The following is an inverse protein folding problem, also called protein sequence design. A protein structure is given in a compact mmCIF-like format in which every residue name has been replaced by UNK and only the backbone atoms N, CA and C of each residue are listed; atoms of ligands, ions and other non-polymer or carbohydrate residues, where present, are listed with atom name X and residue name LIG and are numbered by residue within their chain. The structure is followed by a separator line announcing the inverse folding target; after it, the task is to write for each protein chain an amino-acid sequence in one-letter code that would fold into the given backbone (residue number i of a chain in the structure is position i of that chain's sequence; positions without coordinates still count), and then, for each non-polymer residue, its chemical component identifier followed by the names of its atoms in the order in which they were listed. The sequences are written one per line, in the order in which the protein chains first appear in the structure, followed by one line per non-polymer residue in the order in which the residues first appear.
data_IF_481013112281
#
_entry.id   IF_481013112281
#
_cell.length_a   1.000
_cell.length_b   1.000
_cell.length_c   1.000
_cell.angle_alpha   90.00
_cell.angle_beta   90.00
_cell.angle_gamma   90.00
#
_symmetry.space_group_name_H-M   'P 1'
#
loop_
_entity.id
_entity.type
_entity.pdbx_description
1 polymer ?
#
# COMPACT_ATOMS: atom_id res chain seq x y z
N UNK A 1 -24.92 -10.23 27.93
CA UNK A 1 -23.81 -9.28 27.29
C UNK A 1 -23.70 -10.29 25.60
N UNK A 2 -23.34 -9.19 24.51
CA UNK A 2 -23.81 -10.19 23.18
C UNK A 2 -22.33 -10.23 23.21
N UNK A 3 -22.09 -11.86 22.87
CA UNK A 3 -21.39 -12.87 22.45
C UNK A 3 -20.52 -11.76 21.20
N UNK A 4 -20.52 -10.91 20.51
CA UNK A 4 -20.83 -10.67 18.91
C UNK A 4 -20.18 -9.25 18.93
N UNK A 5 -19.99 -8.42 20.54
CA UNK A 5 -19.72 -6.83 20.37
C UNK A 5 -18.04 -6.93 19.84
N UNK A 6 -17.57 -6.46 18.99
CA UNK A 6 -15.85 -6.07 19.28
C UNK A 6 -15.91 -5.08 19.85
N UNK A 7 -14.79 -5.03 20.80
CA UNK A 7 -14.16 -3.64 21.55
C UNK A 7 -13.57 -2.43 20.65
N UNK A 8 -14.91 -1.59 21.09
CA UNK A 8 -14.59 -0.12 20.41
C UNK A 8 -15.57 -0.13 18.97
N UNK A 9 -16.08 -1.35 19.01
CA UNK A 9 -16.92 -1.07 17.22
C UNK A 9 -17.48 0.02 17.43
N UNK A 10 -18.54 0.32 18.68
CA UNK A 10 -19.44 1.89 18.94
C UNK A 10 -18.83 2.92 18.39
N UNK A 11 -17.29 3.13 18.26
CA UNK A 11 -16.89 4.25 18.37
C UNK A 11 -15.69 3.87 16.62
N UNK A 12 -16.63 3.08 16.15
CA UNK A 12 -16.29 2.80 14.80
C UNK A 12 -16.86 3.02 13.45
N UNK A 13 -16.75 4.33 12.82
CA UNK A 13 -17.38 4.09 12.03
C UNK A 13 -17.14 3.53 10.55
N UNK A 14 -17.41 3.01 9.39
CA UNK A 14 -17.10 2.42 8.40
C UNK A 14 -17.75 2.64 7.48
N UNK A 15 -17.12 2.82 6.46
CA UNK A 15 -17.28 3.53 5.26
C UNK A 15 -17.96 2.22 3.93
N UNK A 16 -18.88 1.82 3.88
CA UNK A 16 -19.09 0.82 2.53
C UNK A 16 -19.14 0.91 1.55
N UNK A 17 -18.14 1.26 0.81
CA UNK A 17 -18.44 1.45 -0.68
C UNK A 17 -19.22 0.00 -1.69
N UNK A 18 -19.74 0.07 -2.47
CA UNK A 18 -20.84 -0.60 -2.91
C UNK A 18 -21.89 -1.53 -2.07
N UNK A 19 -22.48 -0.51 -0.91
CA UNK A 19 -23.64 -1.36 -0.29
C UNK A 19 -24.45 -2.07 -0.39
N UNK A 20 -24.52 -1.67 -1.86
CA UNK A 20 -26.03 -2.21 -2.80
C UNK A 20 -25.72 -3.91 -3.62
N UNK A 21 -24.58 -3.81 -3.37
CA UNK A 21 -23.84 -5.16 -4.14
C UNK A 21 -24.35 -6.55 -3.27
N UNK A 22 -24.29 -8.08 -3.75
CA UNK A 22 -24.57 -9.21 -2.75
C UNK A 22 -23.61 -9.05 -1.69
N UNK A 23 -22.14 -8.68 -1.78
CA UNK A 23 -21.20 -8.74 -0.34
C UNK A 23 -21.98 -7.63 0.38
N UNK A 24 -21.80 -6.34 -0.31
CA UNK A 24 -22.17 -5.28 0.51
C UNK A 24 -23.11 -5.39 1.23
N UNK A 25 -24.32 -6.01 0.85
CA UNK A 25 -25.50 -5.94 1.78
C UNK A 25 -25.03 -6.38 3.27
N UNK A 26 -24.41 -7.46 2.43
CA UNK A 26 -24.21 -8.33 3.77
C UNK A 26 -23.30 -7.91 5.00
N UNK A 27 -22.19 -7.34 4.15
CA UNK A 27 -21.21 -7.20 5.07
C UNK A 27 -21.70 -5.53 5.57
N UNK A 28 -22.73 -5.06 5.40
CA UNK A 28 -24.12 -3.68 6.13
C UNK A 28 -24.24 -4.20 7.30
N UNK A 29 -25.36 -5.20 7.20
CA UNK A 29 -25.84 -5.98 8.39
C UNK A 29 -24.82 -6.51 9.23
N UNK A 30 -23.52 -7.17 8.80
CA UNK A 30 -22.55 -8.27 9.55
C UNK A 30 -22.30 -6.52 10.95
N UNK A 31 -21.41 -6.10 10.27
CA UNK A 31 -21.60 -4.74 10.70
C UNK A 31 -22.31 -4.40 12.04
N UNK A 32 -23.26 -3.74 11.21
CA UNK A 32 -24.30 -3.55 12.60
C UNK A 32 -24.48 -4.21 13.37
N UNK A 33 -24.99 -5.76 13.24
CA UNK A 33 -24.91 -6.66 14.29
C UNK A 33 -23.81 -6.80 15.30
N UNK A 34 -22.37 -6.45 14.64
CA UNK A 34 -21.42 -6.28 15.90
C UNK A 34 -21.19 -4.74 16.42
N UNK A 35 -22.15 -3.66 16.04
CA UNK A 35 -21.89 -2.43 16.48
C UNK A 35 -21.01 -1.18 16.38
N UNK A 36 -20.81 -1.82 15.08
CA UNK A 36 -20.16 -0.20 14.09
C UNK A 36 -21.28 0.38 13.57
N UNK A 37 -20.69 1.94 13.57
CA UNK A 37 -21.85 2.51 12.77
C UNK A 37 -21.28 2.42 11.22
N UNK A 38 -22.59 2.41 10.25
CA UNK A 38 -21.76 2.37 8.93
C UNK A 38 -22.68 3.62 8.18
N UNK A 39 -21.72 3.50 7.21
CA UNK A 39 -21.83 4.56 6.00
C UNK A 39 -21.60 3.81 4.89
N UNK A 40 -23.05 4.16 4.04
CA UNK A 40 -22.83 3.77 2.29
C UNK A 40 -22.36 4.73 1.94
N UNK A 41 -21.86 4.56 0.88
CA UNK A 41 -21.41 5.38 -0.23
C UNK A 41 -22.57 4.81 -1.82
N UNK A 42 -23.28 5.38 -2.18
CA UNK A 42 -23.68 5.16 -3.15
C UNK A 42 -24.02 5.98 -4.30
N UNK A 43 -24.34 5.84 -5.75
CA UNK A 43 -24.26 6.50 -6.74
C UNK A 43 -25.45 7.42 -6.82
N UNK A 44 -26.64 6.66 -7.01
CA UNK A 44 -27.76 7.54 -6.87
C UNK A 44 -28.50 7.41 -4.90
N UNK A 45 -29.20 7.86 -4.51
CA UNK A 45 -30.09 7.67 -3.32
C UNK A 45 -31.78 7.80 -3.67
N UNK A 46 -31.92 6.76 -4.92
CA UNK A 46 -33.47 6.48 -5.24
C UNK A 46 -34.18 5.54 -4.25
N UNK A 47 -35.38 5.21 -4.07
CA UNK A 47 -36.37 4.67 -3.41
C UNK A 47 -35.91 3.53 -3.15
N UNK A 48 -35.44 2.72 -4.25
CA UNK A 48 -35.17 1.23 -4.24
C UNK A 48 -33.94 0.95 -3.65
N UNK A 49 -32.96 2.05 -3.78
CA UNK A 49 -31.80 1.64 -3.15
C UNK A 49 -31.71 2.02 -1.20
N UNK A 50 -32.41 2.99 -1.13
CA UNK A 50 -32.81 3.28 -0.12
C UNK A 50 -33.49 2.19 1.44
N UNK A 51 -34.84 1.57 0.24
CA UNK A 51 -35.10 -0.06 0.40
C UNK A 51 -34.25 -0.64 0.57
N UNK A 52 -33.22 -0.88 -0.05
CA UNK A 52 -32.36 -2.05 0.06
C UNK A 52 -31.50 -2.23 1.42
N UNK A 53 -30.82 -1.50 2.22
CA UNK A 53 -30.30 -0.49 3.37
C UNK A 53 -31.01 -0.74 4.65
N UNK A 54 -30.46 -1.01 5.69
CA UNK A 54 -31.18 -0.71 7.29
C UNK A 54 -31.83 1.06 7.28
N UNK A 55 -32.21 1.44 8.04
CA UNK A 55 -32.53 2.68 8.41
C UNK A 55 -31.37 3.53 8.99
N UNK A 56 -31.34 2.57 9.78
CA UNK A 56 -29.30 3.41 10.69
C UNK A 56 -28.68 3.29 9.96
N UNK A 57 -28.71 3.12 8.56
CA UNK A 57 -27.22 3.06 7.79
C UNK A 57 -26.89 4.90 7.80
N UNK A 58 -26.10 5.22 7.35
CA UNK A 58 -26.06 6.90 6.70
C UNK A 58 -25.84 6.66 5.91
N UNK A 59 -26.44 7.16 4.49
CA UNK A 59 -26.45 7.34 3.08
C UNK A 59 -25.78 8.49 2.63
N UNK A 60 -24.84 8.22 1.66
CA UNK A 60 -24.07 9.60 0.90
C UNK A 60 -23.60 9.22 -0.28
N UNK A 61 -24.23 10.83 -0.88
CA UNK A 61 -24.40 10.12 -2.44
C UNK A 61 -23.20 10.64 -2.76
N UNK A 62 -22.49 9.64 -3.91
CA UNK A 62 -21.03 10.18 -4.40
C UNK A 62 -20.83 8.93 -5.52
N UNK A 63 -19.82 9.21 -6.33
CA UNK A 63 -19.36 8.17 -7.22
C UNK A 63 -17.67 8.45 -7.09
N UNK A 64 -17.14 7.44 -7.10
CA UNK A 64 -15.48 6.62 -6.69
C UNK A 64 -15.29 7.27 -7.94
N UNK A 65 -15.54 7.39 -8.84
CA UNK A 65 -14.82 8.15 -10.07
C UNK A 65 -15.03 9.75 -9.78
N UNK A 66 -15.33 10.53 -9.10
CA UNK A 66 -15.25 11.85 -9.21
C UNK A 66 -14.70 12.03 -7.62
N UNK A 67 -13.88 12.77 -7.46
CA UNK A 67 -13.44 12.77 -6.44
C UNK A 67 -14.00 14.16 -5.56
N UNK A 68 -14.51 15.10 -6.24
CA UNK A 68 -15.24 16.11 -5.45
C UNK A 68 -16.21 15.74 -4.41
N UNK A 69 -16.77 14.21 -4.70
CA UNK A 69 -18.17 13.84 -4.00
C UNK A 69 -17.76 12.69 -2.76
N UNK A 70 -16.13 12.16 -2.37
CA UNK A 70 -15.53 11.54 -1.91
C UNK A 70 -15.30 12.42 -0.38
N UNK A 71 -15.13 13.67 -0.50
CA UNK A 71 -14.60 14.27 0.98
C UNK A 71 -15.96 14.08 1.93
N UNK A 72 -17.30 14.36 1.53
CA UNK A 72 -18.53 13.98 2.16
C UNK A 72 -18.91 12.71 2.86
N UNK A 73 -17.81 11.43 1.81
CA UNK A 73 -18.10 10.27 2.44
C UNK A 73 -16.80 10.01 3.17
N UNK A 74 -15.96 10.09 3.30
CA UNK A 74 -14.83 10.08 4.16
C UNK A 74 -14.93 10.52 5.27
N UNK A 75 -15.26 11.34 5.69
CA UNK A 75 -15.53 12.29 6.72
C UNK A 75 -15.95 11.56 7.76
N UNK A 76 -15.40 11.65 9.04
CA UNK A 76 -15.99 10.95 10.20
C UNK A 76 -15.97 9.45 10.58
N UNK A 77 -15.38 9.22 9.27
CA UNK A 77 -14.95 7.12 8.83
C UNK A 77 -13.67 7.01 9.52
N UNK A 78 -13.52 5.87 9.90
CA UNK A 78 -12.18 5.66 10.71
C UNK A 78 -11.94 4.30 10.01
N UNK A 79 -12.43 3.45 9.01
CA UNK A 79 -12.24 2.32 8.55
C UNK A 79 -13.30 2.42 6.96
N UNK A 80 -12.52 1.77 6.01
CA UNK A 80 -13.24 1.70 4.82
C UNK A 80 -13.55 -0.38 4.16
N UNK A 81 -14.43 -0.50 3.31
CA UNK A 81 -14.47 -1.70 3.42
C UNK A 81 -15.12 -1.75 1.81
N UNK A 82 -14.17 -1.71 0.44
CA UNK A 82 -14.88 -1.16 -0.93
C UNK A 82 -15.00 -2.70 -1.55
N UNK A 83 -16.69 -2.94 -1.72
CA UNK A 83 -16.80 -3.83 -2.27
C UNK A 83 -17.84 -3.80 -3.23
N UNK A 84 -17.13 -2.19 -4.17
CA UNK A 84 -17.78 -2.18 -5.78
C UNK A 84 -16.94 -2.42 -7.05
N UNK A 85 -17.70 -2.97 -7.79
CA UNK A 85 -16.75 -3.29 -8.85
C UNK A 85 -17.05 -2.49 -10.35
N UNK A 86 -16.75 -2.54 -11.14
CA UNK A 86 -17.56 -1.40 -12.32
C UNK A 86 -19.11 -2.65 -13.15
N UNK A 87 -19.58 -2.08 -12.95
CA UNK A 87 -20.79 -2.63 -13.97
C UNK A 87 -20.94 -3.56 -15.22
N UNK A 88 -20.25 -2.80 -15.85
CA UNK A 88 -19.54 -3.31 -17.18
C UNK A 88 -18.23 -3.58 -17.45
N UNK A 89 -17.79 -4.38 -18.32
CA UNK A 89 -16.72 -5.19 -18.90
C UNK A 89 -16.04 -4.14 -19.74
N UNK A 90 -16.56 -3.39 -19.84
CA UNK A 90 -16.16 -1.82 -20.96
C UNK A 90 -14.65 -1.10 -20.30
N UNK A 91 -13.28 -1.03 -21.11
CA UNK A 91 -12.74 -0.61 -20.02
C UNK A 91 -12.81 0.59 -19.83
N UNK A 92 -13.35 1.67 -19.96
CA UNK A 92 -13.67 2.81 -19.54
C UNK A 92 -13.90 2.89 -18.13
N UNK A 93 -15.16 1.89 -18.27
CA UNK A 93 -15.84 1.80 -16.82
C UNK A 93 -15.45 0.91 -15.37
N UNK A 94 -14.75 -0.08 -16.21
CA UNK A 94 -13.38 -1.25 -15.19
C UNK A 94 -12.42 0.67 -14.62
N UNK A 95 -11.75 0.65 -15.82
CA UNK A 95 -10.61 1.78 -15.03
C UNK A 95 -11.17 3.16 -14.18
N UNK A 96 -12.30 3.22 -14.42
CA UNK A 96 -13.10 4.58 -13.57
C UNK A 96 -13.07 3.98 -12.05
N UNK A 97 -14.04 2.38 -11.89
CA UNK A 97 -14.43 2.19 -10.61
C UNK A 97 -12.97 1.73 -10.02
N UNK A 98 -12.54 0.27 -10.58
CA UNK A 98 -11.98 -0.46 -10.07
C UNK A 98 -10.24 0.14 -10.24
N UNK A 99 -9.52 0.72 -10.54
CA UNK A 99 -8.55 1.43 -10.03
C UNK A 99 -8.63 3.09 -9.88
N UNK A 100 -9.29 3.48 -10.84
CA UNK A 100 -9.61 5.37 -10.22
C UNK A 100 -10.40 5.57 -8.67
N UNK A 101 -11.26 4.52 -8.61
CA UNK A 101 -12.04 4.38 -7.50
C UNK A 101 -11.17 4.05 -6.02
N UNK A 102 -10.61 3.08 -6.66
CA UNK A 102 -9.53 2.28 -5.09
C UNK A 102 -8.82 3.93 -5.01
N UNK A 103 -7.97 4.29 -5.85
CA UNK A 103 -6.93 5.44 -5.58
C UNK A 103 -7.76 6.83 -5.17
N UNK A 104 -8.98 7.33 -5.61
CA UNK A 104 -9.36 8.30 -5.20
C UNK A 104 -9.87 8.15 -4.38
N UNK A 105 -10.52 7.56 -3.59
CA UNK A 105 -11.22 7.43 -2.16
C UNK A 105 -10.01 7.21 -1.04
N UNK A 106 -9.23 6.15 -1.34
CA UNK A 106 -7.89 6.24 -0.34
C UNK A 106 -6.87 7.35 -0.65
N UNK A 107 -6.88 8.39 -1.46
CA UNK A 107 -6.63 9.38 -1.03
C UNK A 107 -7.52 10.37 -0.42
N UNK A 108 -8.48 10.15 -0.84
CA UNK A 108 -9.47 11.26 0.50
C UNK A 108 -9.59 10.96 1.71
N UNK A 109 -9.20 9.62 2.03
CA UNK A 109 -9.36 8.78 3.32
C UNK A 109 -8.02 9.55 3.80
N UNK A 110 -6.90 9.34 3.02
CA UNK A 110 -5.57 9.93 3.83
C UNK A 110 -5.34 11.38 3.72
N UNK A 111 -6.39 12.33 2.98
CA UNK A 111 -6.05 13.70 3.09
C UNK A 111 -6.96 13.65 4.50
N UNK A 112 -8.17 13.23 5.07
CA UNK A 112 -8.73 13.19 5.66
C UNK A 112 -8.11 13.26 7.33
N UNK A 113 -7.85 12.26 6.79
CA UNK A 113 -6.54 11.67 8.40
C UNK A 113 -5.15 12.48 8.58
N UNK A 114 -4.83 12.77 7.89
CA UNK A 114 -3.97 13.79 7.71
C UNK A 114 -4.42 15.37 8.30
N UNK A 115 -5.28 15.76 7.85
CA UNK A 115 -6.20 16.75 8.16
C UNK A 115 -6.11 16.76 9.79
N UNK A 116 -7.51 15.27 10.17
CA UNK A 116 -7.72 15.24 11.42
C UNK A 116 -6.31 15.25 12.54
N UNK A 117 -4.89 14.62 11.74
CA UNK A 117 -3.56 14.54 12.40
C UNK A 117 -2.88 16.62 13.09
N UNK A 118 -3.30 16.88 11.91
CA UNK A 118 -2.76 18.00 12.40
C UNK A 118 -3.28 18.94 13.30
N UNK A 119 -5.28 18.70 13.15
CA UNK A 119 -5.91 19.57 13.84
C UNK A 119 -5.32 18.57 15.49
N UNK A 120 -4.56 17.50 15.30
CA UNK A 120 -4.43 17.21 16.81
C UNK A 120 -2.93 17.02 17.40
N UNK A 121 -2.45 18.45 16.37
CA UNK A 121 -0.60 18.57 16.59
C UNK A 121 0.13 17.33 16.76
N UNK A 122 -0.29 16.19 15.34
CA UNK A 122 1.09 15.40 14.90
C UNK A 122 0.42 13.74 15.82
N UNK A 123 -0.48 13.95 16.82
CA UNK A 123 -0.76 12.70 17.86
C UNK A 123 -1.45 11.46 17.04
N UNK A 124 -1.62 11.35 16.00
CA UNK A 124 -2.33 10.40 14.98
C UNK A 124 -1.42 9.27 14.76
N UNK A 125 -1.85 8.06 14.56
CA UNK A 125 -1.39 6.62 15.00
C UNK A 125 -1.79 5.94 13.22
N UNK A 126 -2.95 6.84 12.93
CA UNK A 126 -2.89 6.65 11.16
C UNK A 126 -1.60 7.49 10.21
N UNK A 127 -1.54 8.57 10.91
CA UNK A 127 -1.07 9.87 9.98
C UNK A 127 0.49 9.84 9.89
N UNK A 128 0.90 10.11 8.32
CA UNK A 128 2.18 9.94 7.91
C UNK A 128 3.29 11.06 8.67
N UNK A 129 4.69 10.43 9.23
CA UNK A 129 5.25 11.72 10.14
C UNK A 129 6.13 11.84 8.44
N UNK A 130 5.89 13.55 8.74
CA UNK A 130 6.77 13.90 7.72
C UNK A 130 7.98 14.27 7.97
N UNK A 131 9.31 13.63 7.22
CA UNK A 131 10.17 13.39 7.66
C UNK A 131 11.40 14.97 7.20
N UNK A 132 10.91 15.02 5.98
CA UNK A 132 11.26 15.83 4.99
C UNK A 132 10.07 16.46 4.05
N UNK A 133 9.69 17.69 3.12
CA UNK A 133 8.92 18.18 2.68
C UNK A 133 9.45 19.02 1.46
N UNK A 134 10.13 19.34 0.07
CA UNK A 134 10.63 20.04 -0.58
C UNK A 134 9.58 21.21 -1.20
N UNK A 135 9.52 22.24 -0.26
CA UNK A 135 8.34 23.14 -0.80
C UNK A 135 9.20 24.71 -0.92
N UNK A 136 10.42 25.16 -0.27
CA UNK A 136 10.75 25.52 -0.15
C UNK A 136 12.31 26.00 -0.65
N UNK A 137 13.52 26.72 -0.70
CA UNK A 137 14.75 26.78 -0.76
C UNK A 137 15.74 26.21 -0.15
N UNK A 138 15.28 26.90 0.73
CA UNK A 138 16.07 26.01 2.36
C UNK A 138 15.51 24.35 2.79
N UNK A 139 14.60 23.89 1.95
CA UNK A 139 14.50 22.68 2.88
C UNK A 139 15.13 21.59 1.90
N UNK A 140 16.42 22.28 0.98
CA UNK A 140 17.66 21.43 0.35
C UNK A 140 18.69 21.68 1.36
N UNK A 141 18.59 22.88 2.61
CA UNK A 141 19.69 22.88 3.41
C UNK A 141 20.14 21.73 4.39
N UNK A 142 21.21 21.43 4.50
CA UNK A 142 21.81 20.80 5.13
C UNK A 142 21.62 19.12 4.65
N UNK A 143 21.28 18.78 3.16
CA UNK A 143 21.64 17.99 2.54
C UNK A 143 23.25 18.28 1.99
N UNK A 144 24.01 16.96 1.93
CA UNK A 144 25.32 16.52 1.61
C UNK A 144 25.41 15.63 0.11
N UNK A 145 25.89 16.34 -0.97
CA UNK A 145 26.51 15.71 -1.98
C UNK A 145 28.04 15.08 -1.96
N UNK A 146 27.36 13.65 -1.85
CA UNK A 146 28.97 12.74 -2.17
C UNK A 146 29.03 12.06 -3.21
N UNK A 147 30.18 11.55 -3.75
CA UNK A 147 30.87 11.00 -4.52
C UNK A 147 31.68 9.67 -4.16
N UNK A 148 31.52 8.60 -4.91
CA UNK A 148 32.62 7.45 -4.33
C UNK A 148 32.65 6.20 -5.24
N UNK A 149 33.32 5.60 -5.27
CA UNK A 149 33.59 4.25 -6.02
C UNK A 149 34.15 3.61 -4.97
N UNK A 150 33.66 2.07 -5.73
CA UNK A 150 33.89 0.62 -5.34
C UNK A 150 35.13 -0.06 -5.22
N UNK A 151 36.02 0.87 -6.58
CA UNK A 151 37.22 0.50 -7.21
C UNK A 151 38.30 1.66 -6.02
N UNK A 152 38.92 1.31 -4.64
CA UNK A 152 40.14 1.83 -4.21
C UNK A 152 41.47 1.57 -4.82
N UNK A 153 41.50 1.33 -5.69
CA UNK A 153 43.08 0.73 -6.01
C UNK A 153 43.27 0.77 -8.05
N UNK A 154 42.23 1.29 -8.44
CA UNK A 154 42.30 2.13 -9.86
C UNK A 154 43.38 3.58 -9.31
N UNK A 155 44.61 3.32 -10.01
CA UNK A 155 45.60 4.71 -9.95
C UNK A 155 44.31 5.92 -11.00
N UNK A 156 43.79 6.89 -10.38
CA UNK A 156 43.23 7.67 -11.48
C UNK A 156 43.50 8.40 -12.30
N UNK A 157 43.52 7.63 -13.61
CA UNK A 157 44.17 8.01 -14.79
C UNK A 157 43.38 9.34 -15.02
N UNK A 158 44.23 10.44 -15.85
CA UNK A 158 44.04 11.65 -15.94
C UNK A 158 42.69 11.68 -17.02
N UNK A 159 42.20 10.64 -17.26
CA UNK A 159 41.23 10.44 -17.99
C UNK A 159 39.38 9.75 -17.54
N UNK A 160 39.86 9.70 -16.24
CA UNK A 160 38.55 8.91 -15.42
C UNK A 160 37.70 9.95 -14.95
N UNK A 161 37.05 10.70 -16.37
CA UNK A 161 35.69 11.57 -15.94
C UNK A 161 35.43 11.93 -14.63
N UNK A 162 35.58 12.87 -14.21
CA UNK A 162 34.60 13.18 -13.01
C UNK A 162 33.22 13.26 -12.65
N UNK A 163 33.20 12.58 -11.65
CA UNK A 163 31.37 12.61 -11.20
C UNK A 163 31.27 14.08 -11.37
N UNK A 164 29.49 14.52 -11.29
CA UNK A 164 28.69 15.73 -11.63
C UNK A 164 28.04 15.70 -11.22
N UNK A 165 27.60 15.57 -9.36
CA UNK A 165 26.00 15.73 -9.41
C UNK A 165 25.64 17.10 -8.09
N UNK A 166 24.17 17.51 -8.28
CA UNK A 166 24.47 18.91 -7.45
C UNK A 166 22.84 18.32 -6.85
N UNK A 167 22.35 19.00 -6.15
CA UNK A 167 21.18 18.79 -5.33
C UNK A 167 20.57 20.45 -5.05
N UNK A 168 19.34 20.79 -5.92
CA UNK A 168 19.22 22.44 -5.83
C UNK A 168 18.05 22.82 -6.04
N UNK A 169 17.34 23.62 -5.45
CA UNK A 169 15.95 23.99 -5.54
C UNK A 169 15.70 25.03 -7.07
N UNK A 170 15.19 24.16 -7.61
CA UNK A 170 14.73 25.00 -8.96
C UNK A 170 13.56 26.21 -9.02
N UNK A 171 14.08 27.39 -10.03
CA UNK A 171 13.07 27.76 -10.34
C UNK A 171 11.69 27.82 -10.48
N UNK A 172 11.56 26.41 -11.22
CA UNK A 172 10.24 26.02 -11.30
C UNK A 172 9.63 25.85 -9.72
N UNK A 173 10.21 25.60 -9.06
CA UNK A 173 9.54 24.96 -7.61
C UNK A 173 9.79 23.57 -7.04
N UNK A 174 11.21 22.98 -7.32
CA UNK A 174 11.17 21.21 -7.08
C UNK A 174 12.79 21.72 -7.04
N UNK A 175 12.71 20.28 -5.79
CA UNK A 175 14.15 20.11 -5.66
C UNK A 175 14.52 19.47 -6.09
N UNK A 176 15.64 19.20 -6.91
CA UNK A 176 16.55 18.27 -8.06
C UNK A 176 17.74 17.94 -7.90
N UNK A 177 17.92 16.47 -7.36
CA UNK A 177 19.37 15.63 -7.28
C UNK A 177 19.60 15.24 -8.88
N UNK A 178 20.35 15.77 -9.71
CA UNK A 178 20.84 15.09 -10.92
C UNK A 178 22.32 15.24 -11.20
N UNK A 179 22.82 14.65 -12.08
CA UNK A 179 24.14 14.52 -12.52
C UNK A 179 24.59 13.60 -13.31
N UNK A 180 26.11 13.37 -13.68
CA UNK A 180 25.92 12.41 -14.58
C UNK A 180 27.03 11.58 -13.45
N UNK A 181 27.53 10.04 -13.66
CA UNK A 181 28.42 9.07 -13.24
C UNK A 181 29.63 8.93 -14.30
N UNK A 182 30.47 9.03 -14.80
CA UNK A 182 31.58 8.62 -16.36
C UNK A 182 32.10 7.38 -15.54
N UNK A 183 32.45 7.10 -14.01
CA UNK A 183 33.69 5.87 -13.89
C UNK A 183 33.05 4.87 -13.64
N UNK A 184 33.11 3.70 -13.90
CA UNK A 184 32.93 2.14 -13.63
C UNK A 184 32.67 1.95 -12.43
N UNK A 185 31.84 2.22 -12.08
CA UNK A 185 31.79 1.52 -10.35
C UNK A 185 31.63 2.66 -9.61
N UNK A 186 31.34 3.92 -10.05
CA UNK A 186 31.22 5.76 -9.14
C UNK A 186 29.85 5.67 -8.67
N UNK A 187 29.26 6.03 -7.77
CA UNK A 187 27.86 6.37 -7.47
C UNK A 187 28.47 7.54 -6.87
N UNK A 188 26.66 8.38 -6.70
CA UNK A 188 26.74 9.79 -5.80
C UNK A 188 25.56 9.47 -5.27
N UNK A 189 25.80 10.11 -3.95
CA UNK A 189 24.69 10.21 -2.83
C UNK A 189 24.31 11.55 -2.57
N UNK A 190 23.19 11.68 -1.90
CA UNK A 190 22.83 12.86 -1.37
C UNK A 190 22.04 12.10 0.33
N UNK A 191 22.52 12.90 1.18
CA UNK A 191 22.67 12.19 2.81
C UNK A 191 22.20 13.16 3.36
N UNK A 192 21.55 12.97 4.45
CA UNK A 192 20.86 14.02 5.52
C UNK A 192 20.34 13.60 6.93
N UNK A 193 21.18 13.84 8.08
CA UNK A 193 21.08 13.57 9.24
C UNK A 193 19.27 14.28 9.64
N UNK A 194 18.60 13.01 9.79
CA UNK A 194 17.10 13.06 10.10
C UNK A 194 16.56 14.11 11.63
N UNK A 195 15.82 15.04 11.48
CA UNK A 195 15.88 15.84 12.50
C UNK A 195 14.43 15.29 12.69
N UNK A 196 14.20 14.78 13.84
CA UNK A 196 12.98 14.10 14.42
C UNK A 196 12.46 14.85 15.60
N UNK A 197 11.19 14.97 15.55
CA UNK A 197 10.73 15.65 16.82
C UNK A 197 11.07 14.99 18.12
N UNK A 198 11.59 15.28 19.48
CA UNK A 198 11.86 15.17 20.34
C UNK A 198 11.06 13.91 20.96
N UNK A 199 11.19 12.84 21.28
CA UNK A 199 10.10 11.88 21.96
C UNK A 199 10.09 10.71 20.72
N UNK A 200 10.47 11.23 19.58
CA UNK A 200 9.70 10.74 18.28
C UNK A 200 10.78 9.47 17.49
N UNK A 201 10.75 8.52 17.15
CA UNK A 201 11.76 7.21 16.84
C UNK A 201 10.59 6.57 15.53
N UNK A 202 11.64 6.16 14.81
CA UNK A 202 11.07 5.25 13.38
C UNK A 202 10.15 4.06 14.02
N UNK A 203 11.04 3.42 14.88
CA UNK A 203 10.32 1.64 15.24
C UNK A 203 8.57 1.76 15.11
N UNK A 204 8.04 3.07 15.31
CA UNK A 204 6.63 3.11 15.42
C UNK A 204 6.16 3.08 14.28
N UNK A 205 7.24 3.01 12.82
CA UNK A 205 6.10 3.51 11.93
C UNK A 205 6.96 2.03 11.09
N UNK A 206 6.06 1.68 9.76
CA UNK A 206 6.39 0.46 8.93
C UNK A 206 7.71 0.68 8.11
N UNK A 207 8.18 1.87 7.43
CA UNK A 207 8.88 1.84 6.60
C UNK A 207 8.50 3.51 6.01
N UNK A 208 8.92 4.02 5.20
CA UNK A 208 9.31 5.22 4.29
C UNK A 208 8.74 4.96 3.07
N UNK A 209 7.61 6.44 2.88
CA UNK A 209 6.93 6.91 1.88
C UNK A 209 7.45 8.10 0.84
N UNK A 210 8.42 7.86 -0.62
CA UNK A 210 8.50 8.84 -0.93
C UNK A 210 8.05 9.31 -1.90
N UNK A 211 7.48 10.51 -2.06
CA UNK A 211 7.15 11.45 -3.82
C UNK A 211 8.41 11.98 -4.87
N UNK A 212 8.35 10.93 -5.55
CA UNK A 212 9.66 11.14 -6.47
C UNK A 212 9.38 11.55 -8.27
N UNK A 213 9.87 12.28 -8.71
CA UNK A 213 9.48 12.71 -10.26
C UNK A 213 11.64 12.26 -10.66
N UNK A 214 11.24 12.29 -12.09
CA UNK A 214 12.33 12.20 -12.67
C UNK A 214 12.81 10.99 -14.42
N UNK A 215 13.90 10.80 -14.59
CA UNK A 215 14.24 10.20 -15.64
C UNK A 215 13.57 8.86 -15.83
N UNK A 216 13.23 7.85 -14.56
CA UNK A 216 12.93 6.58 -14.26
C UNK A 216 14.25 5.75 -14.09
N UNK A 217 15.08 5.59 -13.18
CA UNK A 217 15.87 5.59 -12.90
C UNK A 217 15.91 4.66 -11.40
N UNK A 218 16.95 3.66 -10.85
CA UNK A 218 16.48 3.07 -9.57
C UNK A 218 17.93 3.58 -8.98
N UNK A 219 17.27 3.65 -7.83
CA UNK A 219 18.31 4.55 -6.45
C UNK A 219 18.20 3.50 -5.54
N UNK A 220 19.04 3.36 -5.14
CA UNK A 220 19.28 2.78 -3.41
C UNK A 220 19.46 3.48 -2.42
N UNK A 221 18.03 3.50 -1.25
CA UNK A 221 18.02 3.84 -0.21
C UNK A 221 18.53 3.47 0.96
N UNK A 222 19.55 4.39 1.45
CA UNK A 222 20.59 3.58 2.83
C UNK A 222 20.21 4.43 3.96
N UNK A 223 19.70 3.72 5.02
CA UNK A 223 19.98 4.45 6.31
C UNK A 223 20.69 3.39 7.29
N UNK A 224 21.33 4.75 7.81
CA UNK A 224 22.67 4.57 8.58
C UNK A 224 21.57 4.60 10.20
N UNK A 225 21.88 3.28 11.01
CA UNK A 225 21.29 3.36 11.99
C UNK A 225 22.63 2.55 13.00
N UNK A 226 22.37 3.58 14.43
CA UNK A 226 23.44 3.41 15.71
C UNK A 226 22.77 4.43 16.97
N UNK A 227 24.05 4.76 17.94
CA UNK A 227 23.97 5.53 19.04
C UNK A 227 24.42 6.51 18.01
N UNK A 228 23.28 8.28 18.18
CA UNK A 228 23.60 9.06 17.88
C UNK A 228 24.71 9.99 18.18
N UNK A 229 24.93 9.52 19.16
CA UNK A 229 26.25 9.93 19.78
C UNK A 229 28.06 9.52 19.27
N UNK A 230 27.63 8.07 19.05
CA UNK A 230 28.61 7.77 18.36
C UNK A 230 28.90 7.19 17.12
N UNK A 231 28.72 7.41 15.73
CA UNK A 231 28.67 7.10 14.90
C UNK A 231 29.47 5.78 14.25
N UNK A 232 30.80 6.03 14.69
CA UNK A 232 31.65 4.62 14.65
C UNK A 232 30.98 3.27 15.01
N UNK A 233 29.96 3.46 15.59
CA UNK A 233 29.43 1.78 15.65
C UNK A 233 27.88 2.18 14.94
N UNK A 234 27.60 2.85 14.04
CA UNK A 234 26.41 2.93 12.95
C UNK A 234 26.95 1.59 12.31
N UNK A 235 25.45 1.02 11.45
CA UNK A 235 25.32 0.35 11.11
C UNK A 235 24.65 0.54 9.28
N UNK A 236 25.33 0.19 8.52
CA UNK A 236 24.13 0.55 6.98
C UNK A 236 23.65 -0.40 6.27
N UNK A 237 22.10 0.26 6.21
CA UNK A 237 21.13 -0.59 5.60
C UNK A 237 20.35 -0.61 4.89
N UNK A 238 20.04 -1.05 3.54
CA UNK A 238 20.09 -0.31 1.76
C UNK A 238 18.93 -1.28 1.15
N UNK A 239 17.90 -0.19 0.81
CA UNK A 239 16.72 -1.13 0.01
C UNK A 239 17.08 -0.36 -1.39
N UNK A 240 17.04 -1.42 -2.24
CA UNK A 240 16.70 -0.80 -3.80
C UNK A 240 14.76 -0.32 -4.20
N UNK A 241 14.91 0.70 -5.16
CA UNK A 241 13.92 1.62 -5.38
C UNK A 241 13.76 2.19 -6.98
N UNK A 242 12.94 1.67 -7.72
CA UNK A 242 12.61 2.17 -9.07
C UNK A 242 11.89 3.01 -8.92
N UNK A 243 12.08 4.63 -9.81
CA UNK A 243 11.11 5.59 -10.24
C UNK A 243 10.30 5.16 -11.69
N UNK A 244 9.52 6.10 -12.04
CA UNK A 244 9.14 6.10 -13.23
C UNK A 244 9.63 7.56 -14.14
N UNK A 245 9.39 7.58 -15.55
CA UNK A 245 9.00 8.74 -16.46
C UNK A 245 8.35 9.40 -15.21
N UNK A 246 8.20 10.70 -14.65
CA UNK A 246 7.24 11.66 -14.31
C UNK A 246 7.38 11.15 -13.04
N UNK A 247 6.02 11.65 -11.59
CA UNK A 247 6.43 11.85 -10.47
C UNK A 247 5.76 9.97 -10.10
N UNK A 248 6.20 9.58 -9.13
CA UNK A 248 5.65 8.43 -8.67
C UNK A 248 5.62 8.52 -7.18
N UNK A 249 5.20 7.42 -6.16
CA UNK A 249 5.22 7.30 -5.11
C UNK A 249 5.75 5.65 -5.06
N UNK A 250 6.97 5.56 -3.98
CA UNK A 250 7.92 4.44 -3.90
C UNK A 250 7.15 4.22 -2.47
N UNK A 251 6.84 3.17 -1.85
CA UNK A 251 6.64 2.82 -0.54
C UNK A 251 8.26 1.78 -0.62
N UNK A 252 8.91 1.85 0.80
CA UNK A 252 10.01 1.51 1.86
C UNK A 252 9.99 0.31 2.56
N UNK A 253 9.38 -0.35 2.86
CA UNK A 253 8.74 -1.04 4.08
C UNK A 253 10.45 -1.45 4.70
N UNK A 254 10.30 -1.04 6.32
CA UNK A 254 11.68 -1.40 6.61
C UNK A 254 12.54 -2.70 6.76
N UNK A 255 11.54 -3.59 6.59
CA UNK A 255 11.81 -5.11 6.44
C UNK A 255 12.05 -5.55 5.20
N UNK A 256 12.37 -4.99 4.02
CA UNK A 256 13.03 -4.37 2.76
C UNK A 256 14.73 -4.00 2.67
N UNK A 257 14.81 -3.74 3.85
CA UNK A 257 16.23 -3.25 4.43
C UNK A 257 17.46 -4.28 4.39
N UNK A 258 18.52 -4.21 4.09
CA UNK A 258 19.30 -5.75 4.35
C UNK A 258 20.59 -4.89 4.64
N UNK A 259 21.48 -5.28 5.49
CA UNK A 259 22.41 -5.13 6.13
C UNK A 259 23.77 -4.74 5.08
N UNK A 260 24.97 -3.66 4.98
CA UNK A 260 25.36 -4.06 4.30
C UNK A 260 26.88 -4.91 4.32
N UNK A 261 26.83 -4.98 5.66
CA UNK A 261 27.40 -5.73 6.53
C UNK A 261 26.76 -6.99 6.35
N UNK A 262 27.01 -8.15 5.71
CA UNK A 262 26.16 -9.61 5.86
C UNK A 262 25.83 -10.17 7.46
N UNK A 263 26.97 -9.75 8.10
CA UNK A 263 27.04 -10.68 9.58
C UNK A 263 26.15 -9.18 10.47
N UNK A 264 26.08 -8.19 10.06
CA UNK A 264 25.04 -6.99 10.64
C UNK A 264 23.59 -7.27 11.79
N UNK A 265 23.02 -7.23 12.43
CA UNK A 265 21.59 -7.42 12.71
C UNK A 265 20.79 -7.06 12.11
N UNK A 266 19.40 -7.59 11.87
CA UNK A 266 18.67 -6.93 11.34
C UNK A 266 18.16 -5.60 11.31
N UNK A 267 17.75 -4.24 10.65
CA UNK A 267 17.60 -3.00 11.24
C UNK A 267 16.49 -2.55 11.89
N UNK A 268 17.49 -2.59 12.44
CA UNK A 268 16.42 -1.20 14.21
C UNK A 268 15.79 -0.07 13.48
N UNK A 269 14.65 0.26 13.53
CA UNK A 269 13.95 1.45 12.54
C UNK A 269 14.50 2.81 14.15
N UNK A 270 13.99 2.30 15.53
CA UNK A 270 14.51 3.40 16.40
C UNK A 270 15.95 4.15 16.49
N UNK A 271 17.15 3.52 16.21
CA UNK A 271 18.33 3.97 15.74
C UNK A 271 18.55 4.72 14.70
N UNK A 272 17.62 4.42 13.47
CA UNK A 272 17.97 5.49 12.18
C UNK A 272 18.25 6.85 12.40
N UNK A 273 19.30 7.03 12.59
CA UNK A 273 19.63 8.44 12.31
C UNK A 273 20.31 9.56 11.05
N UNK A 274 20.61 8.80 9.90
CA UNK A 274 20.78 9.14 8.79
C UNK A 274 20.14 8.29 7.66
N UNK A 275 19.93 9.05 6.45
CA UNK A 275 18.77 8.65 5.09
C UNK A 275 20.03 9.40 4.33
N UNK A 276 19.86 8.28 2.98
CA UNK A 276 21.35 8.58 1.84
C UNK A 276 20.31 8.16 0.67
N UNK A 277 19.97 8.91 -0.27
CA UNK A 277 19.56 8.28 -1.91
C UNK A 277 21.27 8.40 -2.39
N UNK A 278 21.03 7.54 -2.77
CA UNK A 278 22.54 6.77 -3.87
C UNK A 278 22.13 6.33 -5.23
N UNK A 279 22.53 6.86 -6.51
CA UNK A 279 22.60 6.76 -7.56
C UNK A 279 23.80 5.75 -8.22
N UNK A 280 23.33 4.67 -8.81
CA UNK A 280 24.79 3.79 -9.29
C UNK A 280 24.66 3.86 -10.58
N UNK A 281 24.72 3.99 -11.61
CA UNK A 281 24.74 3.61 -13.20
C UNK A 281 24.89 1.58 -13.85
N UNK A 282 25.30 1.10 -12.53
CA UNK A 282 25.23 -0.21 -12.67
C UNK A 282 23.91 -0.89 -12.20
N UNK A 283 23.50 -1.71 -13.00
CA UNK A 283 21.82 -2.62 -12.98
C UNK A 283 20.95 -1.67 -12.96
N UNK A 284 20.92 -0.60 -13.98
CA UNK A 284 19.73 0.63 -14.62
C UNK A 284 19.03 -0.30 -15.65
N UNK A 285 17.80 -0.37 -15.70
CA UNK A 285 17.03 -0.73 -16.71
C UNK A 285 16.75 -0.02 -17.99
N UNK A 286 17.11 -0.49 -19.20
CA UNK A 286 16.25 0.21 -20.23
C UNK A 286 15.23 1.29 -20.18
N UNK A 287 14.90 2.71 -19.90
CA UNK A 287 13.65 3.14 -19.70
C UNK A 287 13.12 3.41 -21.55
N UNK A 288 11.83 2.41 -21.76
CA UNK A 288 11.34 2.91 -22.96
C UNK A 288 10.32 3.94 -22.88
N UNK A 289 11.49 4.93 -23.74
CA UNK A 289 10.80 6.06 -24.55
C UNK A 289 9.05 5.90 -24.84
N UNK A 290 7.93 6.37 -24.52
CA UNK A 290 7.09 6.82 -25.03
C UNK A 290 7.36 7.49 -26.74
N UNK A 291 7.45 7.09 -28.20
CA UNK A 291 7.83 7.25 -29.39
C UNK A 291 8.87 8.01 -29.06
N UNK A 292 9.99 7.48 -29.64
CA UNK A 292 11.04 8.07 -31.21
C UNK A 292 12.20 8.71 -30.23
N UNK A 293 12.24 8.94 -29.12
CA UNK A 293 13.58 9.63 -28.22
C UNK A 293 14.59 8.82 -28.09
N UNK A 294 15.62 9.40 -28.67
CA UNK A 294 16.79 8.84 -28.01
C UNK A 294 17.31 7.75 -27.02
N UNK A 295 17.81 6.57 -26.75
CA UNK A 295 18.10 6.09 -25.78
C UNK A 295 18.78 7.05 -24.59
N UNK A 296 18.35 6.71 -23.52
CA UNK A 296 18.83 7.89 -22.37
C UNK A 296 19.88 7.12 -21.75
N UNK A 297 21.14 7.89 -22.04
CA UNK A 297 22.65 7.54 -21.26
C UNK A 297 22.56 6.85 -19.59
N UNK A 298 22.29 5.83 -19.67
CA UNK A 298 22.32 5.00 -18.23
C UNK A 298 23.00 5.59 -16.94
N UNK A 299 24.00 6.46 -17.28
CA UNK A 299 25.10 7.35 -16.36
C UNK A 299 24.54 8.38 -16.10
N UNK A 300 23.34 9.21 -16.71
CA UNK A 300 22.67 10.08 -16.57
C UNK A 300 21.95 9.87 -15.61
N UNK A 301 21.24 10.85 -14.81
CA UNK A 301 19.94 10.96 -13.65
C UNK A 301 19.86 12.02 -13.44
N UNK A 302 17.92 12.00 -12.71
CA UNK A 302 17.52 13.20 -12.20
C UNK A 302 16.76 12.70 -11.36
N UNK A 303 16.40 12.72 -10.37
CA UNK A 303 15.44 12.86 -9.08
C UNK A 303 14.93 13.80 -9.00
N UNK A 304 13.59 14.02 -8.44
CA UNK A 304 13.13 15.05 -8.13
C UNK A 304 12.37 14.31 -7.05
N UNK A 305 12.51 15.72 -5.89
CA UNK A 305 11.98 15.22 -4.50
C UNK A 305 10.83 15.93 -4.33
N UNK A 306 9.45 15.25 -3.82
CA UNK A 306 9.03 16.60 -3.17
C UNK A 306 8.28 16.26 -1.58
N UNK A 307 8.36 14.99 -1.26
CA UNK A 307 8.52 14.61 0.22
C UNK A 307 9.03 13.32 0.53
N UNK A 308 9.21 13.23 1.79
CA UNK A 308 9.73 12.00 2.29
C UNK A 308 9.10 11.66 3.47
N UNK A 309 7.95 10.83 4.22
CA UNK A 309 7.62 10.44 5.18
C UNK A 309 7.65 8.98 5.84
N UNK A 310 7.23 8.75 7.20
CA UNK A 310 7.58 7.75 7.39
C UNK A 310 6.10 7.00 7.44
N UNK A 311 5.87 5.85 7.08
CA UNK A 311 4.42 5.37 7.19
C UNK A 311 3.98 4.49 8.29
N UNK A 312 3.02 5.19 9.45
CA UNK A 312 2.56 4.35 10.81
C UNK A 312 2.62 2.43 10.45
N UNK A 313 2.82 2.10 11.63
CA UNK A 313 2.59 0.74 11.89
C UNK A 313 1.22 0.43 11.91
N UNK A 314 0.04 1.04 12.49
CA UNK A 314 -1.01 0.87 12.45
C UNK A 314 -1.66 -0.52 12.83
N UNK A 315 -1.79 -1.05 14.16
CA UNK A 315 -2.19 -2.32 14.35
C UNK A 315 -3.88 -2.84 13.52
N UNK A 316 -4.31 -2.11 12.82
CA UNK A 316 -5.26 -2.37 12.10
C UNK A 316 -5.32 -2.12 10.91
N UNK A 317 -6.48 -2.71 10.03
CA UNK A 317 -6.33 -2.48 8.82
C UNK A 317 -7.88 -1.12 9.08
N UNK A 318 -7.61 0.01 8.06
CA UNK A 318 -7.95 0.92 7.70
C UNK A 318 -8.97 0.44 6.60
N UNK A 319 -8.70 -0.34 5.71
CA UNK A 319 -9.35 -0.29 3.95
C UNK A 319 -9.42 -1.89 3.55
N UNK A 320 -9.66 -2.47 3.84
CA UNK A 320 -10.61 -3.60 3.09
C UNK A 320 -11.14 -3.49 1.51
N UNK A 321 -10.09 -4.25 0.73
CA UNK A 321 -10.65 -4.14 -0.86
C UNK A 321 -11.33 -5.84 -1.13
N UNK A 322 -12.31 -5.65 -1.75
CA UNK A 322 -12.30 -7.29 -2.65
C UNK A 322 -12.48 -7.03 -3.93
N UNK A 323 -11.63 -7.06 -4.21
CA UNK A 323 -10.67 -7.63 -5.56
C UNK A 323 -11.34 -8.65 -6.63
N UNK A 324 -12.24 -8.59 -6.78
CA UNK A 324 -13.14 -10.01 -7.46
C UNK A 324 -13.06 -9.71 -8.90
N UNK A 325 -13.01 -10.47 -9.98
CA UNK A 325 -13.40 -10.82 -10.76
C UNK A 325 -15.10 -10.64 -11.26
N UNK A 326 -15.63 -11.08 -10.30
CA UNK A 326 -17.34 -11.37 -10.81
C UNK A 326 -17.23 -12.66 -11.60
N UNK A 327 -18.70 -12.77 -12.09
CA UNK A 327 -18.65 -14.18 -12.60
C UNK A 327 -19.36 -13.97 -13.62
N UNK A 328 -19.08 -14.74 -14.78
CA UNK A 328 -19.87 -14.97 -16.14
C UNK A 328 -19.33 -13.33 -16.79
N UNK A 329 -17.98 -13.56 -16.67
CA UNK A 329 -16.57 -12.26 -17.31
C UNK A 329 -16.02 -13.63 -18.88
N UNK A 330 -16.63 -13.02 -19.82
CA UNK A 330 -15.81 -13.40 -21.43
C UNK A 330 -14.07 -13.61 -20.95
N UNK A 331 -14.07 -15.17 -21.29
CA UNK A 331 -12.37 -15.41 -21.26
C UNK A 331 -11.82 -13.97 -22.12
N UNK A 332 -11.54 -13.62 -23.22
CA UNK A 332 -11.38 -12.31 -23.55
C UNK A 332 -10.85 -11.12 -23.15
N UNK A 333 -11.92 -10.57 -22.10
CA UNK A 333 -12.10 -9.75 -21.15
C UNK A 333 -11.59 -9.82 -19.69
N UNK A 334 -11.75 -11.12 -19.03
CA UNK A 334 -10.56 -11.52 -17.96
C UNK A 334 -9.68 -10.93 -17.83
N UNK A 335 -8.96 -11.13 -18.83
CA UNK A 335 -7.34 -10.10 -18.65
C UNK A 335 -7.43 -9.03 -18.58
N UNK A 336 -7.92 -7.72 -19.05
CA UNK A 336 -8.48 -6.90 -19.07
C UNK A 336 -8.83 -6.00 -17.32
N UNK A 337 -9.99 -6.79 -17.23
CA UNK A 337 -10.82 -6.57 -16.00
C UNK A 337 -9.90 -6.79 -14.35
N UNK A 338 -9.13 -7.92 -14.41
CA UNK A 338 -7.62 -8.60 -13.72
C UNK A 338 -6.64 -7.50 -13.83
N UNK A 339 -6.34 -7.10 -15.07
CA UNK A 339 -5.56 -5.47 -15.14
C UNK A 339 -5.88 -4.34 -14.04
N UNK A 340 -7.05 -4.27 -14.47
CA UNK A 340 -7.68 -2.61 -13.58
C UNK A 340 -7.82 -3.23 -12.45
N UNK A 341 -8.37 -4.35 -11.92
CA UNK A 341 -8.03 -4.97 -10.72
C UNK A 341 -6.99 -4.88 -9.35
N UNK A 342 -5.87 -5.56 -10.46
CA UNK A 342 -4.53 -5.30 -10.06
C UNK A 342 -3.89 -3.85 -9.94
N UNK A 343 -4.24 -2.92 -11.05
CA UNK A 343 -3.97 -1.57 -10.67
C UNK A 343 -4.70 -0.65 -9.75
N UNK A 344 -5.92 -0.85 -9.53
CA UNK A 344 -6.62 -0.61 -7.96
C UNK A 344 -5.93 -1.22 -7.02
N UNK A 345 -5.35 -2.59 -6.71
CA UNK A 345 -4.83 -2.79 -5.60
C UNK A 345 -3.68 -1.95 -5.52
N UNK A 346 -2.72 -2.15 -6.72
CA UNK A 346 -1.68 -1.59 -6.72
C UNK A 346 -1.50 0.46 -5.96
N UNK A 347 -2.49 0.48 -6.54
CA UNK A 347 -3.03 1.89 -5.84
C UNK A 347 -3.21 1.94 -4.37
N UNK A 348 -4.13 0.93 -3.74
CA UNK A 348 -3.79 0.88 -2.66
C UNK A 348 -2.85 0.11 -1.65
N UNK A 349 -1.66 0.05 -2.23
CA UNK A 349 -0.30 -0.78 -1.60
C UNK A 349 0.11 0.51 -0.94
N UNK A 350 0.15 1.70 -2.14
CA UNK A 350 1.26 2.37 -2.26
C UNK A 350 0.80 3.88 -1.71
N UNK A 351 -0.61 3.33 -1.43
CA UNK A 351 -0.50 4.38 0.05
C UNK A 351 -0.54 4.98 1.18
N UNK A 352 -0.10 3.67 1.38
CA UNK A 352 0.86 3.94 2.64
C UNK A 352 -0.42 3.55 3.86
N UNK A 353 -1.65 3.44 3.38
CA UNK A 353 -3.06 2.87 4.57
C UNK A 353 -2.21 1.13 4.66
N UNK A 354 -2.80 1.28 6.14
CA UNK A 354 -3.11 -0.83 6.69
C UNK A 354 -4.45 -0.84 5.73
N UNK A 355 -3.65 -1.65 5.26
CA UNK A 355 -4.86 -2.73 3.89
C UNK A 355 -4.94 -4.53 4.00
N UNK A 356 -6.16 -4.56 3.74
CA UNK A 356 -6.28 -6.06 3.33
C UNK A 356 -7.09 -6.38 1.86
N UNK A 357 -6.27 -7.07 1.34
CA UNK A 357 -6.65 -7.08 -0.29
C UNK A 357 -7.18 -8.75 -0.49
N UNK A 358 -8.30 -8.70 -0.54
CA UNK A 358 -9.34 -10.10 -0.61
C UNK A 358 -9.86 -10.39 -2.21
N UNK A 359 -8.77 -11.48 -2.45
CA UNK A 359 -9.25 -12.14 -3.89
C UNK A 359 -9.99 -13.40 -4.26
N UNK A 360 -11.77 -12.83 -3.92
CA UNK A 360 -12.60 -14.43 -3.76
C UNK A 360 -12.29 -15.51 -4.81
N UNK A 361 -12.77 -16.15 -5.14
CA UNK A 361 -12.75 -17.14 -6.71
C UNK A 361 -14.48 -16.37 -6.80
N UNK A 362 -15.13 -17.19 -7.65
CA UNK A 362 -16.42 -16.77 -8.59
C UNK A 362 -17.26 -16.96 -7.34
N UNK A 363 -17.99 -15.94 -7.34
CA UNK A 363 -18.87 -15.49 -6.45
C UNK A 363 -20.54 -16.39 -6.39
N UNK A 364 -21.07 -16.97 -5.86
CA UNK A 364 -22.18 -18.18 -5.45
C UNK A 364 -23.29 -16.63 -4.49
N UNK A 365 -24.30 -16.75 -4.78
CA UNK A 365 -25.54 -16.62 -3.52
C UNK A 365 -26.19 -17.19 -2.59
N UNK A 366 -24.87 -17.87 -2.04
CA UNK A 366 -25.37 -19.29 -0.96
C UNK A 366 -25.40 -19.06 0.49
N UNK A 367 -25.50 -19.14 1.11
CA UNK A 367 -25.23 -19.25 2.60
C UNK A 367 -23.65 -19.29 2.85
N UNK A 368 -23.25 -18.85 3.80
CA UNK A 368 -22.12 -19.24 4.22
C UNK A 368 -21.70 -20.11 5.00
N UNK A 369 -20.60 -20.63 5.65
CA UNK A 369 -19.86 -21.10 6.87
C UNK A 369 -20.41 -22.53 6.96
N UNK A 370 -20.26 -23.24 5.23
CA UNK A 370 -20.91 -24.70 5.05
C UNK A 370 -19.45 -25.41 4.86
N UNK A 371 -18.75 -24.87 4.43
CA UNK A 371 -17.54 -25.07 4.08
C UNK A 371 -15.95 -24.74 4.53
N UNK A 372 -15.19 -25.80 3.74
CA UNK A 372 -13.99 -25.14 4.21
C UNK A 372 -13.04 -24.07 3.69
N UNK A 373 -12.60 -22.93 4.19
CA UNK A 373 -11.94 -22.33 3.25
C UNK A 373 -10.42 -22.43 2.79
N UNK A 374 -10.14 -21.86 1.89
CA UNK A 374 -8.48 -22.14 1.30
C UNK A 374 -8.19 -20.73 0.99
N UNK A 375 -7.20 -20.47 1.62
CA UNK A 375 -6.13 -19.30 0.82
C UNK A 375 -4.97 -19.23 0.60
N UNK A 376 -4.55 -18.39 -0.50
CA UNK A 376 -3.54 -18.36 -1.33
C UNK A 376 -3.07 -17.43 -1.32
N UNK A 377 -1.74 -16.86 -2.06
CA UNK A 377 -0.97 -15.65 -2.76
C UNK A 377 -0.63 -16.18 -3.97
N UNK A 378 -0.74 -17.54 -4.42
CA UNK A 378 -0.36 -17.72 -6.23
C UNK A 378 -1.53 -17.78 -7.25
N UNK A 379 -1.99 -17.48 -6.88
CA UNK A 379 -3.85 -17.38 -7.79
C UNK A 379 -3.84 -18.34 -8.33
N UNK A 380 -3.43 -20.19 -7.12
CA UNK A 380 -3.67 -21.03 -8.04
C UNK A 380 -5.21 -21.83 -7.92
N UNK A 381 -5.73 -20.93 -7.16
CA UNK A 381 -7.10 -21.21 -6.42
C UNK A 381 -7.84 -20.86 -8.00
N UNK A 382 -9.35 -21.73 -7.95
CA UNK A 382 -10.52 -21.78 -8.76
C UNK A 382 -12.16 -22.01 -8.63
N UNK A 383 -12.33 -22.91 -7.11
CA UNK A 383 -13.45 -22.77 -7.04
C UNK A 383 -14.07 -21.35 -6.32
N UNK A 384 -15.51 -21.51 -6.37
CA UNK A 384 -15.92 -20.10 -5.81
C UNK A 384 -16.28 -20.36 -4.45
N UNK A 385 -16.90 -19.59 -3.77
CA UNK A 385 -16.98 -18.93 -2.96
C UNK A 385 -18.40 -18.16 -2.86
N UNK A 386 -19.83 -18.30 -0.93
CA UNK A 386 -20.57 -17.08 -1.21
C UNK A 386 -19.93 -16.07 -1.26
N UNK A 387 -20.99 -14.91 -1.39
CA UNK A 387 -20.77 -13.38 -1.26
C UNK A 387 -20.98 -13.25 0.70
N UNK A 388 -21.50 -14.55 1.72
CA UNK A 388 -21.77 -14.51 2.70
C UNK A 388 -20.39 -14.94 3.54
N UNK A 389 -19.18 -15.75 2.98
CA UNK A 389 -18.40 -16.17 3.94
C UNK A 389 -17.30 -14.94 3.18
N UNK A 390 -17.36 -14.35 1.88
CA UNK A 390 -16.16 -12.95 1.33
C UNK A 390 -16.90 -12.13 2.92
N UNK A 391 -17.87 -11.73 2.78
CA UNK A 391 -18.36 -10.25 3.64
C UNK A 391 -17.77 -10.94 5.20
N UNK A 392 -17.83 -12.42 5.62
CA UNK A 392 -17.48 -12.24 6.98
C UNK A 392 -16.06 -12.09 7.19
N UNK A 393 -15.14 -12.64 5.87
CA UNK A 393 -13.43 -12.33 5.82
C UNK A 393 -13.48 -10.93 5.70
N UNK A 394 -14.25 -10.14 5.25
CA UNK A 394 -14.50 -8.28 4.69
C UNK A 394 -14.64 -8.05 6.95
N UNK A 395 -15.20 -8.33 7.62
CA UNK A 395 -15.53 -7.88 8.74
C UNK A 395 -14.42 -8.30 10.00
N UNK A 396 -13.73 -9.49 9.66
CA UNK A 396 -12.98 -10.21 10.43
C UNK A 396 -11.54 -9.77 10.32
N UNK A 397 -11.17 -9.27 9.22
CA UNK A 397 -9.90 -8.54 8.15
C UNK A 397 -9.40 -7.31 8.83
N UNK A 398 -11.04 -6.41 9.69
CA UNK A 398 -10.57 -5.37 10.11
C UNK A 398 -10.16 -5.13 11.36
N UNK A 399 -10.04 -6.24 12.33
CA UNK A 399 -9.41 -6.76 13.17
C UNK A 399 -8.24 -7.57 13.53
N UNK A 400 -7.77 -8.67 12.57
CA UNK A 400 -7.41 -9.11 12.80
C UNK A 400 -5.91 -8.59 11.81
N UNK A 401 -4.82 -8.65 12.87
CA UNK A 401 -3.60 -7.68 12.58
C UNK A 401 -2.57 -8.67 11.49
N UNK A 402 -2.62 -9.85 11.66
CA UNK A 402 -2.49 -10.64 10.49
C UNK A 402 -3.27 -10.75 9.22
N UNK A 403 -4.04 -10.41 8.92
CA UNK A 403 -4.51 -9.71 7.96
C UNK A 403 -4.17 -8.39 7.38
N UNK A 404 -3.41 -7.54 7.59
CA UNK A 404 -2.91 -6.27 7.30
C UNK A 404 -1.82 -6.52 6.76
N UNK A 405 -1.94 -5.52 5.79
CA UNK A 405 -1.22 -5.62 4.73
C UNK A 405 -0.93 -6.56 3.89
N UNK A 406 -2.14 -7.84 3.79
CA UNK A 406 -1.78 -8.77 2.71
C UNK A 406 -2.82 -9.09 1.91
N UNK A 407 -2.30 -9.34 0.32
CA UNK A 407 -2.81 -9.77 -0.49
C UNK A 407 -3.32 -11.25 -0.20
N UNK A 408 -4.12 -11.69 -0.63
CA UNK A 408 -4.67 -13.08 -0.79
C UNK A 408 -5.49 -13.97 -1.75
N UNK A 409 -5.99 -14.84 -2.06
CA UNK A 409 -6.91 -15.37 -2.92
C UNK A 409 -7.64 -16.33 -1.79
N UNK A 410 -8.93 -16.17 -2.08
CA UNK A 410 -9.59 -17.35 -1.04
C UNK A 410 -10.98 -17.87 -1.69
N UNK A 411 -11.22 -18.99 -1.85
CA UNK A 411 -12.22 -20.11 -2.39
C UNK A 411 -12.31 -21.11 -1.31
N UNK A 412 -13.59 -22.05 -1.83
CA UNK A 412 -14.00 -23.30 -0.96
C UNK A 412 -12.92 -24.11 -0.96
N UNK A 413 -12.52 -24.98 -0.47
CA UNK A 413 -12.19 -26.50 -0.64
C UNK A 413 -12.81 -27.40 -2.12
N UNK A 414 -11.74 -28.15 -2.59
CA UNK A 414 -12.03 -28.99 -3.71
C UNK A 414 -12.74 -29.64 -2.94
N UNK A 415 -14.24 -30.36 -3.30
CA UNK A 415 -14.31 -31.37 -2.82
C UNK A 415 -14.19 -32.57 -4.25
N UNK A 416 -13.67 -33.32 -4.23
CA UNK A 416 -13.99 -34.15 -5.22
C UNK A 416 -14.77 -34.80 -5.34
N UNK A 417 -15.88 -35.71 -6.31
CA UNK A 417 -16.77 -35.90 -6.85
C UNK A 417 -16.29 -37.52 -5.98
N UNK A 418 -17.87 -37.80 -5.84
CA UNK A 418 -17.81 -39.09 -4.47
C UNK A 418 -16.94 -40.12 -5.30
N UNK A 419 -16.11 -41.06 -4.57
CA UNK A 419 -15.07 -42.10 -5.16
C UNK A 419 -13.42 -41.36 -5.96
N UNK A 420 -13.43 -39.96 -5.94
CA UNK A 420 -12.36 -39.25 -5.94
C UNK A 420 -11.12 -38.90 -5.12
N UNK A 421 -11.64 -38.68 -3.79
CA UNK A 421 -11.09 -38.28 -2.50
C UNK A 421 -9.96 -38.77 -2.39
N UNK A 422 -8.80 -38.09 -2.96
CA UNK A 422 -7.64 -37.94 -2.97
C UNK A 422 -6.88 -37.61 -1.45
N UNK A 423 -7.67 -36.98 -0.58
CA UNK A 423 -6.79 -36.54 0.71
C UNK A 423 -8.35 -36.55 1.66
N UNK A 424 -7.84 -36.86 3.08
CA UNK A 424 -8.44 -36.62 4.18
C UNK A 424 -8.42 -35.01 4.67
N UNK A 425 -9.78 -34.78 5.34
CA UNK A 425 -9.87 -33.50 5.95
C UNK A 425 -9.24 -33.72 7.42
N UNK A 426 -8.19 -33.04 7.52
CA UNK A 426 -7.66 -33.24 8.88
C UNK A 426 -7.85 -31.73 9.13
N UNK A 427 -8.72 -32.05 10.04
CA UNK A 427 -9.51 -31.38 11.74
C UNK A 427 -10.21 -30.05 11.36
N UNK A 428 -11.05 -30.28 11.28
CA UNK A 428 -11.90 -28.80 11.84
C UNK A 428 -11.61 -28.12 13.17
N UNK A 429 -10.58 -27.25 13.04
CA UNK A 429 -10.59 -26.44 14.82
C UNK A 429 -11.58 -25.56 14.66
N UNK A 430 -12.40 -26.00 15.58
CA UNK A 430 -13.43 -25.08 16.25
C UNK A 430 -12.82 -24.23 17.61
N UNK A 431 -11.80 -23.21 16.91
CA UNK A 431 -11.12 -22.35 17.84
C UNK A 431 -12.75 -21.90 19.06
N UNK A 432 -12.75 -21.82 20.01
CA UNK A 432 -13.88 -21.20 20.73
C UNK A 432 -14.03 -19.45 20.64
N UNK A 433 -12.98 -19.13 20.35
CA UNK A 433 -13.06 -17.75 19.64
C UNK A 433 -13.70 -17.22 18.29
N UNK A 434 -14.23 -18.19 17.22
CA UNK A 434 -14.13 -18.30 16.12
C UNK A 434 -12.83 -17.49 15.28
N UNK A 435 -11.94 -17.83 15.72
CA UNK A 435 -10.40 -17.00 14.82
C UNK A 435 -9.84 -17.92 13.84
N UNK A 436 -10.43 -18.73 13.08
CA UNK A 436 -9.91 -19.13 11.93
C UNK A 436 -8.95 -18.26 10.90
N UNK A 437 -9.40 -17.17 10.84
CA UNK A 437 -8.65 -15.87 10.15
C UNK A 437 -7.00 -15.77 10.51
N UNK A 438 -6.80 -15.75 11.59
CA UNK A 438 -5.27 -15.92 12.23
C UNK A 438 -4.68 -16.57 11.42
N UNK A 439 -4.51 -18.14 11.60
CA UNK A 439 -3.66 -19.12 11.55
C UNK A 439 -3.50 -19.15 10.37
N UNK A 440 -4.74 -19.34 9.52
CA UNK A 440 -4.72 -19.14 7.76
C UNK A 440 -3.67 -18.09 7.35
N UNK A 441 -3.62 -17.06 7.47
CA UNK A 441 -3.33 -16.21 7.15
C UNK A 441 -1.78 -15.42 7.58
N UNK A 442 -1.60 -16.59 9.02
CA UNK A 442 -0.27 -16.41 9.49
C UNK A 442 0.98 -16.86 8.36
N UNK A 443 1.20 -17.60 7.88
CA UNK A 443 1.79 -18.45 6.70
C UNK A 443 2.13 -17.62 5.60
N UNK A 444 1.15 -16.39 5.45
CA UNK A 444 1.22 -15.72 4.13
C UNK A 444 2.45 -14.65 4.50
N UNK A 445 2.35 -13.92 3.00
CA UNK A 445 3.70 -13.37 3.19
C UNK A 445 2.94 -11.80 3.55
N UNK A 446 3.67 -10.74 4.04
CA UNK A 446 3.73 -9.22 4.49
C UNK A 446 3.90 -8.36 3.08
N UNK A 447 3.04 -7.45 3.04
CA UNK A 447 3.32 -6.31 2.12
C UNK A 447 3.64 -7.08 0.39
N UNK A 448 2.57 -8.12 0.03
CA UNK A 448 2.33 -8.53 -1.45
C UNK A 448 1.72 -7.68 -2.32
#
# INVERSE_FOLDING_TARGET
MCEFVIPGAQNTTVLVVGATSSIGRIVVRKLMLRGYTVKALVRNADQEVVEMLPRSVEIVTGDVGDPATLYAAVQGCNKIIYCATARSTISGDLYRVDQRGVYNLTKAFQDYNNKMAQLRAGKSSKSKLTLVKFKTPESVDGWEVRQGTYFQDVVASKYDGGMDAKFEFTFTGDAVFSGYVFTRGGYVELSKKLSLPLGRTLDRYEGLVLSVGGNGRSYILILEAGPSADTSQSKLYFSRFNTKAGFCRVRVPFSSFRPVKPDDPPLDPFLVHTLTLRFEPRRQKAVEGRTGVQQQDPRSFTLILEYIKALPTGQETDFVLVSCTGSGIEPNRREQVLKAKRAGEESLRKSGLGYTIIRPGPLKEEPGGQRALIFDQGNRISQGISCADVADICVKALHDSTARNKSFDVCYEYVADQGKELYELVAHLPDKANNYLTPALSALEKNT
#
